data_IF_766544584719
#
_entry.id   IF_766544584719
#
_cell.length_a   1.000
_cell.length_b   1.000
_cell.length_c   1.000
_cell.angle_alpha   90.00
_cell.angle_beta   90.00
_cell.angle_gamma   90.00
#
_symmetry.space_group_name_H-M   'P 1'
#
loop_
_entity.id
_entity.type
_entity.pdbx_description
1 polymer ?
#
# COMPACT_ATOMS: atom_id res chain seq x y z
N UNK A 1 4.42 0.74 25.43
CA UNK A 1 2.91 0.08 24.79
C UNK A 1 1.82 -0.25 25.94
N UNK A 2 2.29 -1.22 26.64
CA UNK A 2 1.13 -1.33 27.90
C UNK A 2 1.52 -0.26 28.83
N UNK A 3 1.91 -0.18 29.41
CA UNK A 3 2.62 1.16 30.18
C UNK A 3 1.95 2.48 29.96
N UNK A 4 1.13 2.83 28.43
CA UNK A 4 1.23 3.92 27.87
C UNK A 4 -0.13 4.21 27.82
N UNK A 5 -0.70 2.98 27.40
CA UNK A 5 -2.02 2.68 26.78
C UNK A 5 -3.29 2.07 27.62
N UNK A 6 -2.93 1.35 28.87
CA UNK A 6 -3.19 0.74 29.56
C UNK A 6 -3.96 -0.56 29.02
N UNK A 7 -3.81 -1.38 27.58
CA UNK A 7 -4.09 -2.17 27.16
C UNK A 7 -3.42 -3.33 27.53
N UNK A 8 -4.03 -4.79 27.70
CA UNK A 8 -3.13 -5.89 28.43
C UNK A 8 -2.40 -6.39 27.48
N UNK A 9 -1.23 -6.82 28.12
CA UNK A 9 -0.21 -7.47 27.23
C UNK A 9 -0.72 -8.45 26.31
N UNK A 10 -1.56 -9.54 26.83
CA UNK A 10 -2.35 -10.37 25.56
C UNK A 10 -3.03 -9.61 24.29
N UNK A 11 -3.37 -8.43 24.50
CA UNK A 11 -4.13 -7.56 23.33
C UNK A 11 -2.90 -7.01 22.49
N UNK A 12 -1.33 -6.44 23.23
CA UNK A 12 -0.45 -5.81 22.35
C UNK A 12 -0.03 -6.78 21.45
N UNK A 13 -0.12 -7.95 22.19
CA UNK A 13 0.87 -8.86 21.54
C UNK A 13 0.15 -9.45 20.58
N UNK A 14 -1.40 -9.61 20.08
CA UNK A 14 -2.53 -10.33 19.36
C UNK A 14 -1.91 -8.81 18.16
N UNK A 15 -1.69 -7.59 18.83
CA UNK A 15 -1.86 -6.18 17.88
C UNK A 15 -0.49 -6.54 16.97
N UNK A 16 0.51 -6.57 17.54
CA UNK A 16 1.95 -6.22 16.84
C UNK A 16 1.74 -7.73 16.06
N UNK A 17 1.14 -8.93 16.30
CA UNK A 17 1.06 -9.87 15.44
C UNK A 17 0.12 -9.81 14.14
N UNK A 18 -0.38 -8.71 13.89
CA UNK A 18 -1.71 -8.09 13.31
C UNK A 18 -0.66 -7.37 12.00
N UNK A 19 0.24 -6.26 13.02
CA UNK A 19 0.99 -4.97 12.38
C UNK A 19 2.06 -5.65 11.26
N UNK A 20 2.49 -7.24 11.87
CA UNK A 20 3.84 -7.32 11.07
C UNK A 20 3.17 -8.61 9.91
N UNK A 21 2.18 -8.87 10.10
CA UNK A 21 1.33 -9.44 9.09
C UNK A 21 0.75 -8.80 8.17
N UNK A 22 0.26 -7.48 8.08
CA UNK A 22 0.14 -6.60 7.29
C UNK A 22 1.14 -6.01 6.48
N UNK A 23 2.16 -5.83 7.20
CA UNK A 23 3.53 -5.65 6.18
C UNK A 23 4.02 -6.47 5.21
N UNK A 24 3.42 -7.82 5.57
CA UNK A 24 4.05 -9.10 5.22
C UNK A 24 2.80 -8.88 3.98
N UNK A 25 1.82 -8.46 4.07
CA UNK A 25 0.70 -8.55 3.17
C UNK A 25 0.88 -7.47 2.04
N UNK A 26 1.16 -6.43 2.52
CA UNK A 26 1.88 -5.26 1.29
C UNK A 26 3.00 -5.75 0.55
N UNK A 27 3.72 -6.48 1.60
CA UNK A 27 5.49 -6.68 0.92
C UNK A 27 5.19 -8.14 -0.65
N UNK A 28 3.77 -8.82 -0.26
CA UNK A 28 3.53 -9.61 -1.14
C UNK A 28 2.87 -8.82 -2.69
N UNK A 29 1.86 -7.67 -1.95
CA UNK A 29 1.32 -7.28 -3.04
C UNK A 29 2.51 -6.38 -4.42
N UNK A 30 3.33 -5.72 -3.86
CA UNK A 30 4.21 -5.14 -3.88
C UNK A 30 5.19 -6.06 -5.31
N UNK A 31 5.75 -7.08 -4.65
CA UNK A 31 6.34 -8.58 -5.54
C UNK A 31 5.09 -9.16 -6.38
N UNK A 32 4.06 -8.92 -6.35
CA UNK A 32 3.12 -9.55 -7.53
C UNK A 32 2.98 -8.36 -8.47
N UNK A 33 2.74 -7.18 -8.27
CA UNK A 33 3.24 -5.73 -9.10
C UNK A 33 1.70 -5.70 -9.40
N UNK A 34 1.05 -6.22 -9.62
CA UNK A 34 -0.61 -6.08 -10.46
C UNK A 34 -1.11 -4.71 -9.93
N UNK A 35 -0.58 -3.79 -8.48
CA UNK A 35 -1.06 -2.61 -8.31
C UNK A 35 -0.97 -1.54 -9.06
N UNK A 36 0.33 -1.46 -10.10
CA UNK A 36 0.56 -1.11 -11.16
C UNK A 36 -0.08 -0.77 -11.99
N UNK A 37 -1.48 -1.03 -12.58
CA UNK A 37 -2.36 -0.97 -13.43
C UNK A 37 -1.93 -1.35 -14.68
N UNK A 38 -0.92 -1.82 -15.18
CA UNK A 38 -0.48 -1.58 -16.15
C UNK A 38 -1.10 -2.29 -17.68
N UNK A 39 -1.50 -0.99 -18.22
CA UNK A 39 -2.58 -1.15 -19.59
C UNK A 39 -1.61 -0.93 -21.04
N UNK A 40 -1.42 -1.47 -22.09
CA UNK A 40 -0.63 -1.04 -23.07
C UNK A 40 -1.74 -1.54 -24.75
N UNK A 41 -1.87 -0.24 -25.37
CA UNK A 41 -2.60 -0.10 -26.27
C UNK A 41 -1.30 0.16 -27.52
N UNK A 42 -1.44 -1.39 -28.14
CA UNK A 42 0.32 -1.27 -29.09
C UNK A 42 -0.56 -0.19 -30.45
N UNK A 43 0.76 0.42 -30.90
CA UNK A 43 0.36 1.08 -32.21
C UNK A 43 -0.30 0.29 -33.19
N UNK A 44 -1.01 1.27 -34.45
CA UNK A 44 -1.98 1.01 -35.29
C UNK A 44 -1.57 1.78 -36.24
N UNK A 45 -0.55 1.45 -37.19
CA UNK A 45 0.33 2.77 -38.00
C UNK A 45 -0.88 2.95 -39.20
N UNK A 46 -1.23 1.62 -39.49
CA UNK A 46 -2.12 1.68 -40.66
C UNK A 46 -4.10 2.03 -40.71
N UNK A 47 -3.83 2.60 -39.44
CA UNK A 47 -5.47 3.08 -38.80
C UNK A 47 -5.77 4.47 -39.82
N UNK A 48 -7.02 4.02 -40.49
CA UNK A 48 -7.64 5.48 -41.11
C UNK A 48 -8.85 5.78 -40.10
N UNK A 49 -8.85 7.18 -40.05
CA UNK A 49 -8.39 8.19 -40.70
C UNK A 49 -6.97 8.93 -39.95
N UNK A 50 -6.54 8.02 -38.85
CA UNK A 50 -5.17 8.78 -38.33
C UNK A 50 -4.90 7.45 -37.40
N UNK A 51 -3.33 7.19 -37.90
CA UNK A 51 -2.62 6.17 -37.00
C UNK A 51 -2.75 6.17 -35.88
N UNK A 52 -2.99 5.14 -34.52
CA UNK A 52 -2.59 5.32 -33.18
C UNK A 52 -1.02 4.85 -32.33
N UNK A 53 -0.85 6.09 -31.78
CA UNK A 53 0.46 5.58 -31.31
C UNK A 53 0.54 4.83 -30.23
N UNK A 54 1.95 3.79 -29.91
CA UNK A 54 1.73 3.29 -28.77
C UNK A 54 1.70 4.01 -27.43
N UNK A 55 0.93 3.53 -26.77
CA UNK A 55 -0.02 4.29 -25.34
C UNK A 55 0.62 3.35 -24.84
N UNK A 56 1.37 3.45 -23.41
CA UNK A 56 1.25 2.95 -22.04
C UNK A 56 1.20 3.52 -20.86
N UNK A 57 0.26 2.76 -19.78
CA UNK A 57 -0.24 3.58 -18.46
C UNK A 57 0.29 2.76 -17.51
N UNK A 58 0.55 3.18 -16.35
CA UNK A 58 1.10 2.53 -15.53
C UNK A 58 0.41 3.56 -13.76
N UNK A 59 0.16 2.97 -12.86
CA UNK A 59 0.17 3.49 -11.50
C UNK A 59 1.57 4.06 -10.97
N UNK A 60 1.95 5.10 -10.40
CA UNK A 60 3.50 6.05 -9.82
C UNK A 60 2.53 6.18 -8.70
N UNK A 61 3.78 5.98 -7.68
CA UNK A 61 2.59 7.34 -6.48
C UNK A 61 2.71 8.51 -6.39
N UNK A 62 1.65 9.21 -5.74
CA UNK A 62 1.57 10.32 -5.91
C UNK A 62 2.75 11.43 -5.01
N UNK A 63 3.99 10.80 -4.16
CA UNK A 63 4.97 11.56 -3.73
C UNK A 63 4.22 11.28 -2.31
N UNK A 64 5.28 12.20 -1.22
CA UNK A 64 5.43 12.16 0.44
C UNK A 64 3.49 12.25 0.47
N UNK A 65 3.43 11.05 2.01
CA UNK A 65 2.07 11.17 2.78
C UNK A 65 2.31 11.37 4.42
N UNK A 66 1.54 11.78 4.81
CA UNK A 66 1.30 12.11 5.96
C UNK A 66 0.88 11.63 6.58
N UNK A 67 0.95 10.34 8.17
CA UNK A 67 -0.17 9.56 8.65
C UNK A 67 -0.51 10.01 10.42
N UNK A 68 -1.40 10.20 10.55
CA UNK A 68 -2.22 10.22 11.95
C UNK A 68 -2.31 9.38 12.26
N UNK A 69 -1.25 8.66 13.65
CA UNK A 69 -2.05 7.52 14.41
C UNK A 69 -3.00 7.40 15.09
N UNK A 70 -3.71 6.38 15.00
CA UNK A 70 -5.02 6.11 16.16
C UNK A 70 -4.54 6.11 17.45
N UNK A 71 -4.84 6.21 18.33
CA UNK A 71 -4.75 6.06 19.92
C UNK A 71 -5.10 5.16 20.38
N UNK A 72 -6.32 4.65 20.01
CA UNK A 72 -6.69 3.45 20.31
C UNK A 72 -6.14 1.63 19.06
N UNK A 73 -5.52 1.92 18.60
CA UNK A 73 -4.56 0.99 18.38
C UNK A 73 -3.10 1.44 18.00
N UNK A 74 -2.38 1.31 18.80
CA UNK A 74 -1.49 1.79 19.39
C UNK A 74 -0.23 1.54 18.56
N UNK A 75 0.02 0.09 17.69
CA UNK A 75 0.57 -0.69 16.46
C UNK A 75 -0.01 -0.88 15.32
N UNK A 76 -1.32 -1.34 15.07
CA UNK A 76 -1.91 -1.75 13.69
C UNK A 76 -2.71 -0.69 13.02
N UNK A 77 -2.16 0.50 13.75
CA UNK A 77 -3.33 1.89 13.37
C UNK A 77 -2.37 3.01 13.48
N UNK A 78 -1.06 2.78 13.56
CA UNK A 78 -0.15 3.92 14.19
C UNK A 78 1.13 4.12 13.21
N UNK A 79 2.27 4.64 14.45
CA UNK A 79 3.42 4.26 13.28
C UNK A 79 3.91 3.41 12.18
N UNK A 80 3.68 1.98 12.32
CA UNK A 80 4.06 1.08 11.11
C UNK A 80 3.00 0.62 10.74
N UNK A 81 1.56 1.70 10.77
CA UNK A 81 -0.08 0.81 10.91
C UNK A 81 -0.26 0.58 9.65
N UNK A 82 -1.55 0.60 9.21
CA UNK A 82 -2.06 0.39 8.11
C UNK A 82 -1.78 1.58 6.97
N UNK A 83 -1.97 3.00 7.04
CA UNK A 83 -1.81 4.12 6.14
C UNK A 83 0.26 3.33 5.74
N UNK A 84 0.38 3.88 6.86
CA UNK A 84 2.44 3.73 6.64
C UNK A 84 2.64 2.52 5.80
N UNK A 85 1.74 1.53 6.43
CA UNK A 85 2.42 -0.03 5.51
C UNK A 85 2.01 0.33 3.94
N UNK A 86 0.87 0.60 3.50
CA UNK A 86 0.25 0.78 2.27
C UNK A 86 0.94 2.00 1.28
N UNK A 87 1.16 3.23 2.48
CA UNK A 87 1.94 4.30 1.35
C UNK A 87 3.56 3.93 1.18
N UNK A 88 4.48 3.23 2.08
CA UNK A 88 5.54 2.34 1.35
C UNK A 88 5.45 1.44 0.44
N UNK A 89 4.14 1.18 0.15
CA UNK A 89 3.68 -0.71 -0.55
C UNK A 89 4.19 0.29 -2.38
#
# INVERSE_FOLDING_TARGET
ATQETGLPTARLTGERARTTAQLRLFAAVVRQGDFRGVRIDPALPDRTPAPRADIRQRQIPLGPVAVFGASNFPLAFSTAGGDTASALA
#
